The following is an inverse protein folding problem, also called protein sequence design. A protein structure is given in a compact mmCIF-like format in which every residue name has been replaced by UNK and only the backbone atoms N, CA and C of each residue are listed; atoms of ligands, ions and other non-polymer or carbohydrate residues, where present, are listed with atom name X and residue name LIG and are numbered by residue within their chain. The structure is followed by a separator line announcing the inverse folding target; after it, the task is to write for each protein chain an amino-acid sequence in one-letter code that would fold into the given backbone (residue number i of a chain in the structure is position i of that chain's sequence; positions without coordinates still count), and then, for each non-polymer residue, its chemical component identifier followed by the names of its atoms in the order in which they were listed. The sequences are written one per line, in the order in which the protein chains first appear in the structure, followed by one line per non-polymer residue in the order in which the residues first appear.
data_IF_140970059376
#
_entry.id   IF_140970059376
#
_cell.length_a   1.000
_cell.length_b   1.000
_cell.length_c   1.000
_cell.angle_alpha   90.00
_cell.angle_beta   90.00
_cell.angle_gamma   90.00
#
_symmetry.space_group_name_H-M   'P 1'
#
loop_
_entity.id
_entity.type
_entity.pdbx_description
1 polymer ?
#
# COMPACT_ATOMS: atom_id res chain seq x y z
N UNK A 1 3.52 -21.11 8.51
CA UNK A 1 4.12 -19.72 9.30
C UNK A 1 2.54 -19.61 9.51
N UNK A 2 2.28 -18.70 11.07
CA UNK A 2 0.55 -18.26 11.39
C UNK A 2 1.08 -16.95 11.00
N UNK A 3 -0.18 -16.76 10.22
CA UNK A 3 -1.08 -15.40 9.86
C UNK A 3 -0.85 -14.46 11.13
N UNK A 4 -0.35 -13.22 10.59
CA UNK A 4 -0.52 -12.04 11.97
C UNK A 4 -1.62 -11.42 11.59
N UNK A 5 -2.59 -11.12 12.08
CA UNK A 5 -3.55 -9.82 12.32
C UNK A 5 -3.00 -8.65 12.88
N UNK A 6 -3.08 -7.89 11.56
CA UNK A 6 -2.85 -6.52 11.87
C UNK A 6 -3.84 -4.94 12.16
N UNK A 7 -3.97 -4.57 13.06
CA UNK A 7 -5.06 -3.32 12.75
C UNK A 7 -3.91 -2.07 12.40
N UNK A 8 -4.84 -1.20 11.44
CA UNK A 8 -4.49 -0.25 11.29
C UNK A 8 -5.54 1.21 11.58
N UNK A 9 -4.27 2.44 11.77
CA UNK A 9 -3.29 2.68 11.29
C UNK A 9 -1.87 1.80 11.63
N UNK A 10 -0.95 1.76 11.18
CA UNK A 10 0.11 1.33 11.72
C UNK A 10 0.96 2.06 12.65
N UNK A 11 1.07 1.02 13.79
CA UNK A 11 2.74 2.09 14.56
C UNK A 11 3.48 1.94 14.07
N UNK A 12 4.65 2.40 14.80
CA UNK A 12 5.73 2.20 14.93
C UNK A 12 6.67 0.80 15.40
N UNK A 13 5.73 0.92 16.48
CA UNK A 13 5.71 -0.80 17.43
C UNK A 13 5.60 -2.05 16.10
N UNK A 14 4.30 -1.62 15.76
CA UNK A 14 4.21 -2.87 14.90
C UNK A 14 5.02 -2.65 13.74
N UNK A 15 5.36 -2.20 12.90
CA UNK A 15 6.17 -1.85 12.00
C UNK A 15 7.76 -2.72 12.15
N UNK A 16 8.34 -2.53 13.34
CA UNK A 16 9.57 -3.27 14.49
C UNK A 16 9.35 -4.43 13.96
N UNK A 17 7.87 -4.87 14.22
CA UNK A 17 7.79 -6.70 14.62
C UNK A 17 7.58 -7.54 12.95
N UNK A 18 7.19 -6.99 12.19
CA UNK A 18 6.73 -6.95 10.56
C UNK A 18 8.42 -7.73 10.05
N UNK A 19 8.32 -8.68 9.48
CA UNK A 19 9.73 -9.15 8.96
C UNK A 19 8.93 -9.52 7.13
N UNK A 20 9.80 -9.18 6.18
CA UNK A 20 9.93 -9.92 5.08
C UNK A 20 9.88 -11.63 4.41
N UNK A 21 8.66 -11.58 4.24
CA UNK A 21 8.13 -12.98 4.28
C UNK A 21 6.97 -13.25 5.14
N UNK A 22 6.55 -12.34 6.10
CA UNK A 22 5.27 -12.50 6.95
C UNK A 22 4.56 -12.61 6.17
N UNK A 23 3.04 -13.29 6.41
CA UNK A 23 2.14 -13.21 6.14
C UNK A 23 0.98 -12.61 7.16
N UNK A 24 0.30 -11.56 6.41
CA UNK A 24 -0.52 -10.71 7.20
C UNK A 24 -2.26 -10.80 6.71
N UNK A 25 -2.76 -10.16 8.09
CA UNK A 25 -4.25 -9.91 7.43
C UNK A 25 -4.61 -8.65 8.29
N UNK A 26 -4.66 -7.09 7.53
CA UNK A 26 -4.81 -6.48 8.13
C UNK A 26 -6.36 -5.86 7.80
N UNK A 27 -6.64 -5.33 8.97
CA UNK A 27 -8.09 -5.16 9.32
C UNK A 27 -8.17 -3.42 9.91
N UNK A 28 -9.07 -2.47 9.53
CA UNK A 28 -9.04 -1.27 9.89
C UNK A 28 -9.33 -0.07 8.44
N UNK A 29 -8.89 1.20 9.09
CA UNK A 29 -9.11 2.04 7.72
C UNK A 29 -7.85 2.11 7.04
N UNK A 30 -7.76 2.52 5.50
CA UNK A 30 -6.45 2.22 4.41
C UNK A 30 -7.31 3.27 3.73
N UNK A 31 -6.23 3.86 2.69
CA UNK A 31 -6.60 4.56 1.37
C UNK A 31 -5.91 3.79 0.08
N UNK A 32 -6.70 4.47 -0.80
CA UNK A 32 -6.27 3.98 -2.07
C UNK A 32 -5.89 5.46 -2.84
N UNK A 33 -5.02 4.73 -3.26
CA UNK A 33 -4.57 5.94 -4.57
C UNK A 33 -3.39 5.45 -5.39
N UNK A 34 -3.27 5.94 -6.73
CA UNK A 34 -2.06 5.44 -7.81
C UNK A 34 -1.95 6.81 -8.41
N UNK A 35 -1.90 6.27 -9.75
CA UNK A 35 -0.04 7.26 -10.70
C UNK A 35 -0.74 8.84 -10.64
N UNK A 36 -2.14 8.90 -10.75
CA UNK A 36 -2.49 10.72 -10.70
C UNK A 36 -2.65 11.72 -9.30
N UNK A 37 -3.11 10.70 -8.34
CA UNK A 37 -3.44 10.33 -6.84
C UNK A 37 -1.96 10.80 -6.28
N UNK A 38 -0.84 9.79 -6.18
CA UNK A 38 0.57 10.72 -5.89
C UNK A 38 1.34 11.52 -6.62
N UNK A 39 0.86 11.18 -7.92
CA UNK A 39 1.65 12.81 -8.87
C UNK A 39 0.96 14.11 -8.16
N UNK A 40 -0.18 14.40 -7.63
CA UNK A 40 -0.89 15.41 -7.20
C UNK A 40 -0.85 15.92 -5.53
N UNK A 41 -0.25 14.86 -4.92
CA UNK A 41 -0.20 14.65 -3.46
C UNK A 41 1.32 15.31 -3.20
N UNK A 42 2.33 14.42 -4.50
CA UNK A 42 3.54 15.27 -4.38
C UNK A 42 4.23 16.59 -4.62
N UNK A 43 3.47 16.93 -5.67
CA UNK A 43 3.09 18.39 -6.79
C UNK A 43 2.42 19.29 -5.02
N UNK A 44 1.56 18.83 -4.09
CA UNK A 44 1.48 19.71 -3.03
C UNK A 44 2.01 19.32 -2.09
N UNK A 45 3.25 18.31 -1.98
CA UNK A 45 4.29 18.65 -0.77
C UNK A 45 5.01 19.38 -1.47
N UNK A 46 5.63 19.56 -2.29
CA UNK A 46 7.09 20.28 -3.12
C UNK A 46 6.48 22.03 -2.79
N UNK A 47 5.24 22.06 -2.97
CA UNK A 47 4.47 23.58 -3.14
C UNK A 47 4.29 23.90 -1.16
N UNK A 48 4.42 23.07 -0.37
CA UNK A 48 4.35 23.15 0.64
C UNK A 48 2.93 23.42 1.59
N UNK A 49 2.02 23.06 0.40
CA UNK A 49 0.56 22.59 1.03
C UNK A 49 0.43 21.56 1.79
N UNK A 50 -1.05 21.82 2.40
CA UNK A 50 -1.50 20.92 3.16
C UNK A 50 -2.08 19.64 2.69
N UNK A 51 -1.88 18.58 2.82
CA UNK A 51 -2.60 17.35 2.34
C UNK A 51 -3.99 16.84 2.62
N UNK A 52 -4.68 16.64 1.56
CA UNK A 52 -6.09 16.02 1.83
C UNK A 52 -6.82 15.75 3.18
N UNK A 53 -5.91 14.88 3.28
CA UNK A 53 -5.94 13.93 4.66
C UNK A 53 -4.42 13.33 5.50
N UNK A 54 -4.93 13.22 6.70
CA UNK A 54 -3.59 12.78 7.97
C UNK A 54 -3.03 11.52 6.99
N UNK A 55 -1.72 11.79 6.38
CA UNK A 55 -1.30 10.75 6.02
C UNK A 55 -0.26 10.30 7.22
N UNK A 56 -0.03 10.52 8.34
CA UNK A 56 0.60 10.00 9.29
C UNK A 56 0.11 8.66 9.90
N UNK A 57 0.85 7.44 9.94
CA UNK A 57 0.65 6.05 10.62
C UNK A 57 -0.63 5.77 9.25
N UNK A 58 -0.78 6.04 8.05
CA UNK A 58 -1.70 5.36 7.18
C UNK A 58 -0.85 4.53 6.19
N UNK A 59 -1.85 3.55 5.50
CA UNK A 59 -1.66 2.68 4.42
C UNK A 59 -1.94 3.13 3.36
N UNK A 60 -1.73 2.92 1.33
CA UNK A 60 -1.92 3.63 0.75
C UNK A 60 -2.11 2.10 0.22
N UNK A 61 -2.60 1.74 -0.52
CA UNK A 61 -3.54 0.60 -1.59
C UNK A 61 -3.59 1.12 -2.76
N UNK A 62 -2.60 0.45 -3.44
CA UNK A 62 -2.23 1.26 -4.76
C UNK A 62 -3.21 -0.09 -5.50
N UNK A 63 -4.06 0.91 -6.40
CA UNK A 63 -5.20 0.22 -6.88
C UNK A 63 -6.42 1.26 -7.50
N UNK A 64 -7.09 1.13 -8.62
CA UNK A 64 -7.73 1.81 -9.42
C UNK A 64 -9.10 0.74 -9.42
N UNK A 65 -10.27 0.69 -8.64
CA UNK A 65 -11.42 -0.33 -8.87
C UNK A 65 -12.19 -0.01 -9.50
N UNK A 66 -12.65 -0.79 -10.36
CA UNK A 66 -13.79 -1.06 -11.39
C UNK A 66 -15.05 -0.29 -10.38
N UNK A 67 -16.00 0.31 -11.34
CA UNK A 67 -17.08 0.85 -10.61
C UNK A 67 -18.03 -0.65 -9.84
N UNK A 68 -18.59 -0.11 -9.00
CA UNK A 68 -19.17 -0.97 -8.12
C UNK A 68 -20.83 -1.44 -8.58
N UNK A 69 -20.42 -2.84 -9.17
CA UNK A 69 -22.16 -2.95 -9.21
C UNK A 69 -23.18 -3.08 -8.06
N UNK A 70 -24.50 -3.28 -8.78
CA UNK A 70 -25.48 -2.54 -7.25
C UNK A 70 -25.40 -3.43 -6.16
N UNK A 71 -25.92 -3.24 -5.12
CA UNK A 71 -25.65 -3.74 -3.99
C UNK A 71 -24.06 -4.17 -3.58
N UNK A 72 -22.86 -3.66 -4.70
CA UNK A 72 -22.06 -4.33 -3.69
C UNK A 72 -21.11 -2.79 -3.30
N UNK A 73 -20.38 -2.90 -2.05
CA UNK A 73 -19.54 -2.39 -2.01
C UNK A 73 -18.29 -1.20 -3.19
N UNK A 74 -18.13 -2.09 -3.61
CA UNK A 74 -16.71 -1.66 -4.50
C UNK A 74 -16.50 -2.87 -5.53
N UNK A 75 -16.38 -2.73 -6.59
CA UNK A 75 -15.78 -3.10 -8.11
C UNK A 75 -14.29 -4.35 -7.72
N UNK A 76 -14.43 -4.85 -8.62
CA UNK A 76 -12.54 -5.64 -8.66
C UNK A 76 -11.81 -4.57 -8.02
N UNK A 77 -11.00 -4.92 -7.04
CA UNK A 77 -10.03 -3.95 -6.37
C UNK A 77 -8.73 -4.64 -6.47
N UNK A 78 -7.65 -5.36 -7.78
CA UNK A 78 -6.63 -6.17 -8.05
C UNK A 78 -5.67 -4.93 -7.74
N UNK A 79 -4.38 -5.33 -7.17
CA UNK A 79 -3.66 -3.81 -7.22
C UNK A 79 -2.53 -3.60 -8.42
N UNK A 80 -2.26 -2.64 -8.58
CA UNK A 80 -1.58 -2.55 -9.66
C UNK A 80 0.28 -2.06 -9.23
N UNK A 81 0.65 -1.77 -10.28
CA UNK A 81 2.42 -2.14 -10.19
C UNK A 81 2.96 -0.98 -9.57
N UNK A 82 3.66 -1.17 -8.92
CA UNK A 82 4.01 -0.45 -7.40
C UNK A 82 5.04 0.98 -8.12
N UNK A 83 5.51 0.31 -8.76
CA UNK A 83 7.41 0.79 -9.47
C UNK A 83 6.57 2.30 -10.13
N UNK A 84 5.92 2.34 -10.74
CA UNK A 84 4.58 3.67 -10.92
C UNK A 84 4.79 4.88 -10.62
N UNK A 85 4.69 4.53 -8.96
CA UNK A 85 4.64 5.44 -8.03
C UNK A 85 6.00 5.92 -7.08
N UNK A 86 7.01 5.49 -7.50
CA UNK A 86 8.26 5.02 -7.05
C UNK A 86 9.07 6.76 -7.09
N UNK A 87 8.92 7.58 -8.41
CA UNK A 87 8.87 8.65 -8.12
C UNK A 87 8.25 9.84 -7.18
N UNK A 88 7.58 9.42 -6.26
CA UNK A 88 6.59 9.96 -5.69
C UNK A 88 6.55 9.51 -4.26
N UNK A 89 6.68 8.31 -3.67
CA UNK A 89 6.43 7.00 -2.77
C UNK A 89 7.47 8.02 -1.31
N UNK A 90 8.70 8.66 -1.89
CA UNK A 90 9.78 8.59 -0.69
C UNK A 90 8.97 10.01 0.09
N UNK A 91 8.62 11.37 -0.54
CA UNK A 91 7.91 12.43 0.29
C UNK A 91 7.08 12.02 0.46
N UNK A 92 5.93 11.13 0.51
CA UNK A 92 4.78 10.32 0.99
C UNK A 92 5.11 10.27 2.27
N UNK A 93 6.36 9.31 2.25
CA UNK A 93 7.19 8.32 3.79
C UNK A 93 7.34 9.14 4.12
N UNK A 94 8.09 10.24 4.15
CA UNK A 94 8.93 11.49 4.50
C UNK A 94 7.67 12.41 5.49
N UNK A 95 6.56 12.47 4.92
CA UNK A 95 5.50 13.44 5.20
C UNK A 95 4.78 12.24 6.47
N UNK A 96 5.12 10.82 6.45
CA UNK A 96 4.27 9.86 7.58
C UNK A 96 3.61 8.65 6.97
N UNK A 97 3.65 8.44 5.34
CA UNK A 97 3.00 7.01 5.10
C UNK A 97 4.00 6.27 5.61
N UNK A 98 3.32 4.97 6.34
CA UNK A 98 3.96 4.29 6.87
C UNK A 98 3.46 2.79 6.52
N UNK A 99 2.75 2.61 5.33
CA UNK A 99 1.91 1.59 4.76
C UNK A 99 1.97 1.40 3.19
N UNK A 100 2.22 0.82 2.20
CA UNK A 100 1.61 0.53 0.66
C UNK A 100 1.35 -0.68 0.17
N UNK A 101 0.47 -0.98 -0.38
CA UNK A 101 -0.05 -2.11 -0.75
C UNK A 101 0.20 -2.05 -2.08
N UNK A 102 0.88 -3.34 -2.83
CA UNK A 102 1.03 -2.84 -4.57
C UNK A 102 1.23 -4.24 -4.85
N UNK A 103 1.72 -4.78 -6.37
CA UNK A 103 2.75 -5.61 -6.74
C UNK A 103 4.04 -4.80 -7.38
N UNK A 104 4.71 -6.33 -7.35
CA UNK A 104 6.12 -6.01 -8.31
C UNK A 104 7.41 -5.58 -7.41
N UNK A 105 8.79 -5.35 -7.93
CA UNK A 105 9.62 -4.58 -7.29
C UNK A 105 9.31 -2.99 -7.03
N UNK A 106 9.93 -2.68 -6.05
CA UNK A 106 10.38 -1.15 -5.56
C UNK A 106 11.80 -0.82 -5.97
N UNK A 107 12.31 0.62 -6.58
CA UNK A 107 13.05 1.10 -6.53
C UNK A 107 14.46 1.18 -5.31
N UNK A 108 15.12 1.78 -5.15
CA UNK A 108 16.06 1.38 -4.14
C UNK A 108 16.25 2.69 -3.07
N UNK A 109 15.48 3.92 -4.25
CA UNK A 109 15.12 5.14 -3.61
C UNK A 109 14.09 5.01 -2.29
N UNK A 110 12.93 4.52 -2.51
CA UNK A 110 11.93 3.70 -1.82
C UNK A 110 12.13 3.27 -0.63
N UNK A 111 13.05 1.99 -0.51
CA UNK A 111 13.79 0.92 0.10
C UNK A 111 14.50 2.14 1.17
N UNK A 112 14.91 2.95 0.97
CA UNK A 112 16.07 3.79 1.78
C UNK A 112 15.03 4.97 2.13
N UNK A 113 14.16 5.33 1.79
CA UNK A 113 13.24 6.11 2.67
C UNK A 113 12.28 5.24 3.50
N UNK A 114 11.95 4.17 3.39
CA UNK A 114 11.14 3.49 4.01
C UNK A 114 11.96 3.03 5.34
N UNK A 115 13.08 2.90 5.23
CA UNK A 115 14.21 2.30 6.56
C UNK A 115 14.32 3.76 6.98
N UNK A 116 14.36 4.88 6.35
CA UNK A 116 14.50 6.17 7.21
C UNK A 116 14.12 6.44 7.82
N UNK A 117 12.54 6.52 7.57
CA UNK A 117 11.34 6.72 8.21
C UNK A 117 10.49 6.05 8.90
N UNK A 118 10.55 4.52 8.62
CA UNK A 118 10.17 3.41 9.08
C UNK A 118 8.72 3.00 8.40
N UNK A 119 8.80 2.38 7.31
CA UNK A 119 7.86 2.30 6.50
C UNK A 119 7.20 0.53 6.02
N UNK A 120 6.64 -0.17 5.50
CA UNK A 120 6.25 -1.24 4.93
C UNK A 120 5.96 -1.56 3.87
N UNK A 121 6.20 -2.19 2.86
CA UNK A 121 5.78 -2.64 1.38
C UNK A 121 4.98 -4.27 1.98
N UNK A 122 3.67 -3.89 0.98
CA UNK A 122 2.88 -5.22 1.40
C UNK A 122 2.20 -6.01 -0.28
N UNK A 123 2.85 -6.70 -0.29
CA UNK A 123 2.62 -7.59 -2.10
C UNK A 123 1.16 -8.10 -1.62
N UNK A 124 -0.05 -7.52 -2.22
CA UNK A 124 -1.55 -8.09 -2.26
C UNK A 124 -1.12 -9.04 -3.49
N UNK A 125 -2.20 -10.18 -2.97
CA UNK A 125 -2.51 -11.47 -3.25
C UNK A 125 -2.65 -11.35 -4.98
N UNK A 126 -1.95 -11.47 -5.84
CA UNK A 126 -2.14 -11.20 -6.99
C UNK A 126 -3.46 -12.38 -7.69
N UNK A 127 -4.62 -11.81 -8.49
CA UNK A 127 -5.43 -12.25 -9.29
C UNK A 127 -6.53 -13.29 -8.14
N UNK A 128 -6.15 -12.60 -7.07
CA UNK A 128 -7.11 -12.35 -6.15
C UNK A 128 -8.00 -11.50 -5.88
N UNK A 129 -8.44 -10.62 -6.74
CA UNK A 129 -8.95 -9.09 -7.03
C UNK A 129 -10.38 -9.35 -6.63
N UNK A 130 -11.26 -10.67 -6.47
CA UNK A 130 -12.20 -10.76 -6.12
C UNK A 130 -12.38 -10.85 -4.79
N UNK A 131 -11.69 -12.04 -4.09
CA UNK A 131 -11.05 -12.02 -2.55
C UNK A 131 -11.23 -10.54 -1.90
N UNK A 132 -10.12 -9.89 -2.38
CA UNK A 132 -9.61 -8.83 -2.12
C UNK A 132 -10.78 -7.93 -1.67
N UNK A 133 -11.50 -7.66 -2.98
CA UNK A 133 -13.05 -6.71 -2.67
C UNK A 133 -14.04 -7.62 -1.52
N UNK A 134 -14.05 -8.77 -1.57
CA UNK A 134 -14.92 -9.39 -0.35
C UNK A 134 -14.50 -8.58 1.01
N UNK A 135 -12.95 -8.76 0.93
CA UNK A 135 -12.85 -7.73 2.31
C UNK A 135 -12.86 -6.30 2.71
N UNK A 136 -13.40 -5.55 1.75
CA UNK A 136 -13.90 -3.65 1.47
C UNK A 136 -15.16 -4.01 2.08
N UNK A 137 -15.24 -3.18 3.25
CA UNK A 137 -16.43 -3.15 4.04
C UNK A 137 -17.75 -1.80 3.69
N UNK A 138 -16.55 -1.05 3.24
CA UNK A 138 -17.14 0.37 3.07
C UNK A 138 -15.95 1.23 1.79
N UNK A 139 -16.47 2.24 1.65
CA UNK A 139 -15.59 3.02 0.77
C UNK A 139 -16.20 4.35 0.56
N UNK A 140 -15.19 5.49 0.74
CA UNK A 140 -15.59 6.57 0.59
C UNK A 140 -14.88 7.48 -0.25
N UNK A 141 -15.12 8.40 -1.28
CA UNK A 141 -14.12 9.33 -1.95
C UNK A 141 -14.15 10.67 -0.82
N UNK A 142 -12.61 10.91 -0.97
CA UNK A 142 -12.15 11.95 0.36
C UNK A 142 -11.37 12.83 -0.64
N UNK A 143 -10.65 12.54 -1.93
CA UNK A 143 -10.48 13.39 -1.94
C UNK A 143 -10.19 13.45 -3.99
N UNK A 144 -10.09 14.19 -4.39
CA UNK A 144 -9.67 14.58 -6.36
C UNK A 144 -10.69 13.65 -6.73
N UNK A 145 -12.13 13.85 -6.78
CA UNK A 145 -12.82 13.58 -7.43
C UNK A 145 -13.20 13.31 -8.80
N UNK A 146 -12.51 14.33 -8.74
CA UNK A 146 -12.26 14.90 -10.62
C UNK A 146 -11.02 13.24 -11.19
N UNK A 147 -10.12 12.80 -10.54
CA UNK A 147 -9.87 11.55 -10.89
C UNK A 147 -10.27 10.23 -11.18
N UNK A 148 -11.89 10.41 -10.65
CA UNK A 148 -12.64 8.88 -11.02
C UNK A 148 -12.09 7.99 -10.50
N UNK A 149 -11.38 6.70 -11.09
CA UNK A 149 -11.34 5.42 -10.56
C UNK A 149 -9.80 5.60 -9.72
N UNK A 150 -8.94 6.90 -10.04
CA UNK A 150 -8.17 7.49 -9.68
C UNK A 150 -8.30 8.06 -8.13
N UNK A 151 -9.54 8.84 -8.23
CA UNK A 151 -9.32 9.44 -6.93
C UNK A 151 -8.88 8.83 -5.33
N UNK A 152 -8.45 9.56 -4.64
CA UNK A 152 -8.18 9.10 -3.21
C UNK A 152 -9.35 8.67 -2.70
N UNK A 153 -9.56 7.32 -2.00
CA UNK A 153 -11.34 6.73 -1.21
C UNK A 153 -10.28 6.41 -0.23
N UNK A 154 -11.07 6.33 0.89
CA UNK A 154 -11.27 5.75 2.34
C UNK A 154 -11.79 4.86 2.75
N UNK A 155 -11.03 3.63 2.51
CA UNK A 155 -11.66 2.24 2.61
C UNK A 155 -11.32 1.46 4.15
N UNK A 156 -12.49 1.14 4.23
CA UNK A 156 -12.52 0.38 5.43
C UNK A 156 -12.12 -1.35 5.65
N UNK A 157 -11.54 -2.14 5.64
CA UNK A 157 -11.20 -3.83 5.15
C UNK A 157 -11.33 -4.30 6.60
N UNK A 158 -11.44 -5.59 6.11
CA UNK A 158 -11.73 -6.93 7.23
C UNK A 158 -11.18 -8.01 6.54
N UNK A 159 -9.72 -8.89 7.37
CA UNK A 159 -8.99 -9.49 7.18
C UNK A 159 -8.38 -9.47 5.92
N UNK A 160 -7.64 -8.34 5.24
CA UNK A 160 -7.23 -8.33 3.32
C UNK A 160 -5.73 -8.48 4.00
N UNK A 161 -5.83 -10.00 3.02
CA UNK A 161 -4.38 -10.52 2.81
C UNK A 161 -3.20 -10.18 2.09
N UNK A 162 -1.91 -9.80 2.79
CA UNK A 162 -1.24 -9.28 2.26
C UNK A 162 -0.07 -10.57 2.50
N UNK A 163 1.06 -10.26 2.15
CA UNK A 163 2.83 -10.24 2.28
C UNK A 163 3.89 -9.03 2.61
N UNK A 164 4.23 -9.10 3.75
CA UNK A 164 5.63 -8.07 3.94
C UNK A 164 6.07 -8.52 3.01
N UNK A 165 6.44 -7.68 1.78
CA UNK A 165 8.10 -7.51 0.58
C UNK A 165 8.73 -7.06 1.11
N UNK A 166 8.75 -6.25 1.85
CA UNK A 166 9.99 -4.80 1.79
C UNK A 166 9.19 -4.79 3.11
N UNK A 167 10.29 -5.61 4.41
CA UNK A 167 10.43 -4.52 6.00
C UNK A 167 10.81 -3.40 5.85
N UNK A 168 11.41 -2.89 7.57
CA UNK A 168 11.40 -1.19 7.72
C UNK A 168 12.70 -1.68 7.74
N UNK A 169 13.24 -2.36 7.46
CA UNK A 169 14.91 -2.47 7.83
C UNK A 169 15.40 -2.72 6.29
N UNK A 170 14.73 -2.77 5.62
CA UNK A 170 14.91 -3.03 4.00
C UNK A 170 15.38 -4.24 2.93
N UNK A 171 15.05 -5.43 4.58
CA UNK A 171 14.97 -6.81 3.44
C UNK A 171 13.96 -6.64 2.56
N UNK A 172 14.26 -7.14 1.58
CA UNK A 172 13.16 -7.83 0.91
C UNK A 172 13.19 -9.24 0.39
N UNK A 173 11.74 -9.45 -0.01
CA UNK A 173 11.68 -10.69 0.14
C UNK A 173 11.94 -11.26 -1.78
N UNK A 174 11.47 -10.04 -2.54
CA UNK A 174 11.74 -11.09 -3.94
C UNK A 174 13.50 -10.75 -4.14
N UNK A 175 13.97 -9.93 -3.64
CA UNK A 175 15.75 -10.45 -3.66
C UNK A 175 16.20 -11.71 -3.10
N UNK A 176 15.44 -11.77 -1.93
CA UNK A 176 15.86 -13.14 -1.04
C UNK A 176 15.21 -14.06 -2.07
N UNK A 177 14.11 -14.18 -2.53
CA UNK A 177 13.35 -15.50 -3.57
C UNK A 177 14.37 -15.40 -4.89
N UNK A 178 15.14 -14.26 -5.09
CA UNK A 178 16.04 -14.52 -6.60
C UNK A 178 17.13 -15.38 -6.04
N UNK A 179 17.95 -14.73 -4.94
CA UNK A 179 19.50 -15.16 -4.76
C UNK A 179 18.60 -16.80 -4.49
N UNK A 180 17.65 -17.52 -3.65
CA UNK A 180 17.23 -18.87 -3.29
C UNK A 180 17.41 -19.55 -4.25
N UNK A 181 16.73 -18.96 -5.52
CA UNK A 181 16.45 -19.81 -6.06
C UNK A 181 17.03 -19.56 -8.10
N UNK A 182 18.09 -18.55 -7.49
CA UNK A 182 19.10 -18.66 -9.08
C UNK A 182 19.56 -19.75 -9.47
N UNK A 183 19.51 -20.52 -10.46
CA UNK A 183 20.45 -21.43 -10.64
C UNK A 183 21.59 -21.00 -11.30
N UNK A 184 22.49 -20.70 -10.60
CA UNK A 184 24.01 -20.23 -11.35
C UNK A 184 24.36 -21.88 -12.18
N UNK A 185 24.49 -21.37 -13.48
CA UNK A 185 24.78 -21.80 -14.72
C UNK A 185 26.20 -22.05 -14.22
#
# INVERSE_FOLDING_TARGET
MQKKHIFLPLTDKIIKELKAGDEVLLSGVMYTARDAAHKRLAAMIEKGESLPFNIEGQTIYYVGPCPAPEGRVIGSAGPTTSGRMDAYTPALIEKGLKGMIGKGIRDRKVVEAMKKYGAVYFGAVGGAAALISSCIVSQEVIAFEDLGTEAIRRIKVRDFPCYVIIDSYGNDRYEQGRKEYEIKG
#
